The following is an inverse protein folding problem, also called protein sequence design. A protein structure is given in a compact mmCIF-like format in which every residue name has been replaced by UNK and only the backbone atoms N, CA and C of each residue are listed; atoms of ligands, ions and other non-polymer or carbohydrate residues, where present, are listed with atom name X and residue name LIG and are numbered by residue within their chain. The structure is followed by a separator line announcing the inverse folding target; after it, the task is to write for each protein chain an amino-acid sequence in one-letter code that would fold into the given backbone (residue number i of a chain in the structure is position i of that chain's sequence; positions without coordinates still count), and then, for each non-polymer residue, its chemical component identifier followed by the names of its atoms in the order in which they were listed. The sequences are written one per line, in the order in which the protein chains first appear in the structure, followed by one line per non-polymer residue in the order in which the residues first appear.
data_IF_894002138812
#
_entry.id   IF_894002138812
#
_cell.length_a   1.000
_cell.length_b   1.000
_cell.length_c   1.000
_cell.angle_alpha   90.00
_cell.angle_beta   90.00
_cell.angle_gamma   90.00
#
_symmetry.space_group_name_H-M   'P 1'
#
loop_
_entity.id
_entity.type
_entity.pdbx_description
1 polymer ?
#
# COMPACT_ATOMS: atom_id res chain seq x y z
N UNK A 1 21.91 8.95 8.46
CA UNK A 1 20.28 8.21 7.71
C UNK A 1 21.24 7.04 6.71
N UNK A 2 21.18 5.79 7.24
CA UNK A 2 21.76 4.28 6.85
C UNK A 2 21.16 3.83 5.44
N UNK A 3 21.25 3.87 4.14
CA UNK A 3 21.16 3.46 3.31
C UNK A 3 20.75 1.63 3.88
N UNK A 4 19.39 0.95 4.10
CA UNK A 4 19.34 -0.39 4.43
C UNK A 4 19.86 -1.20 3.45
N UNK A 5 20.87 -1.34 3.09
CA UNK A 5 21.28 -2.38 1.80
C UNK A 5 20.25 -3.57 1.45
N UNK A 6 20.01 -3.57 0.03
CA UNK A 6 19.64 -4.62 -0.54
C UNK A 6 19.93 -5.97 0.24
N UNK A 7 18.84 -6.90 1.03
CA UNK A 7 18.96 -7.77 1.31
C UNK A 7 19.22 -8.92 0.43
N UNK A 8 20.49 -9.06 -0.26
CA UNK A 8 20.87 -10.15 -1.29
C UNK A 8 21.19 -11.63 -0.50
N UNK A 9 20.46 -12.76 -0.70
CA UNK A 9 20.74 -13.92 -0.03
C UNK A 9 21.62 -14.66 -0.90
N UNK A 10 22.49 -15.33 -0.81
CA UNK A 10 23.21 -16.40 -1.00
C UNK A 10 23.16 -17.62 -0.29
N UNK A 11 22.97 -18.88 -1.61
CA UNK A 11 22.67 -20.19 -1.24
C UNK A 11 23.95 -20.55 -0.12
N UNK A 12 23.69 -21.47 0.61
CA UNK A 12 25.00 -21.93 1.75
C UNK A 12 24.71 -23.38 2.06
N UNK A 13 25.49 -24.14 2.19
CA UNK A 13 25.31 -25.57 2.60
C UNK A 13 24.61 -25.21 4.42
N UNK A 14 23.92 -26.62 4.25
CA UNK A 14 23.49 -27.02 5.49
C UNK A 14 24.14 -27.39 6.84
N UNK A 15 25.41 -28.13 6.18
CA UNK A 15 26.49 -28.62 6.76
C UNK A 15 27.50 -27.67 7.64
N UNK A 16 27.30 -26.43 7.19
CA UNK A 16 28.31 -24.94 7.92
C UNK A 16 27.24 -24.19 8.71
N UNK A 17 26.51 -24.82 8.96
CA UNK A 17 25.68 -23.66 9.80
C UNK A 17 25.94 -24.38 11.32
N UNK A 18 26.18 -23.71 11.97
CA UNK A 18 26.37 -24.00 13.71
C UNK A 18 25.45 -23.56 14.27
N UNK A 19 24.63 -23.15 14.03
CA UNK A 19 23.68 -22.43 14.79
C UNK A 19 22.46 -23.17 14.93
N UNK A 20 21.42 -24.87 14.18
CA UNK A 20 20.75 -25.17 14.29
C UNK A 20 21.41 -26.55 14.53
N UNK A 21 20.39 -27.72 15.38
CA UNK A 21 20.46 -28.50 15.54
C UNK A 21 20.37 -29.88 13.88
N UNK A 22 21.13 -31.17 13.89
CA UNK A 22 21.03 -31.93 13.01
C UNK A 22 19.83 -32.19 13.07
N UNK A 23 19.16 -32.37 13.81
CA UNK A 23 17.95 -32.74 13.62
C UNK A 23 16.87 -32.12 13.01
N UNK A 24 16.84 -30.86 13.59
CA UNK A 24 16.55 -29.44 13.05
C UNK A 24 16.71 -29.29 11.84
N UNK A 25 18.07 -29.47 10.84
CA UNK A 25 18.15 -29.20 9.53
C UNK A 25 17.94 -30.36 8.78
N UNK A 26 17.72 -31.64 9.24
CA UNK A 26 17.03 -32.57 8.40
C UNK A 26 15.38 -32.36 8.25
N UNK A 27 14.94 -31.63 9.65
CA UNK A 27 13.14 -31.52 9.37
C UNK A 27 12.77 -30.29 8.29
N UNK A 28 13.76 -29.76 8.77
CA UNK A 28 13.90 -28.36 7.80
C UNK A 28 14.01 -28.88 5.69
N UNK A 29 15.36 -29.52 5.37
CA UNK A 29 15.59 -30.27 4.44
C UNK A 29 14.38 -31.31 3.71
N UNK A 30 13.58 -32.28 4.92
CA UNK A 30 12.66 -32.91 4.60
C UNK A 30 11.09 -32.07 3.67
N UNK A 31 11.41 -30.84 4.58
CA UNK A 31 10.26 -30.02 3.95
C UNK A 31 10.20 -29.00 2.99
N UNK A 32 11.38 -29.24 1.82
CA UNK A 32 12.25 -28.86 1.20
C UNK A 32 13.04 -27.12 1.26
N UNK A 33 12.72 -26.66 2.70
CA UNK A 33 13.90 -25.66 2.64
C UNK A 33 15.56 -25.76 2.35
N UNK A 34 15.49 -24.90 2.04
CA UNK A 34 17.14 -24.79 1.98
C UNK A 34 17.60 -23.60 2.50
N UNK A 35 18.97 -23.34 3.54
CA UNK A 35 19.21 -22.29 3.97
C UNK A 35 20.14 -21.62 3.09
N UNK A 36 19.93 -19.83 3.53
CA UNK A 36 20.32 -18.56 2.10
C UNK A 36 21.33 -17.77 3.80
N UNK A 37 22.42 -17.37 3.23
CA UNK A 37 22.84 -16.06 4.17
C UNK A 37 22.78 -15.19 3.43
N UNK A 38 21.96 -14.33 4.05
CA UNK A 38 21.18 -12.39 4.25
C UNK A 38 22.85 -11.63 4.27
N UNK A 39 22.64 -10.48 4.06
CA UNK A 39 23.93 -9.51 4.09
C UNK A 39 24.33 -9.17 5.79
N UNK A 40 23.34 -9.24 6.73
CA UNK A 40 23.61 -9.07 7.91
C UNK A 40 24.25 -10.03 8.70
N UNK A 41 24.77 -11.52 7.59
CA UNK A 41 25.11 -12.69 8.22
C UNK A 41 23.97 -13.44 8.89
N UNK A 42 23.03 -13.30 8.99
CA UNK A 42 21.76 -14.27 9.39
C UNK A 42 21.82 -15.02 7.97
N UNK A 43 20.86 -16.38 8.79
CA UNK A 43 20.91 -17.83 7.71
C UNK A 43 19.47 -17.40 7.71
N UNK A 44 18.55 -17.84 6.85
CA UNK A 44 17.53 -17.80 6.61
C UNK A 44 17.01 -19.13 5.57
N UNK A 45 16.11 -19.52 6.60
CA UNK A 45 15.16 -20.97 6.10
C UNK A 45 13.86 -20.54 4.96
N UNK A 46 14.89 -20.61 3.60
CA UNK A 46 13.29 -20.65 2.47
C UNK A 46 13.45 -22.06 1.40
N UNK A 47 12.21 -21.72 1.33
CA UNK A 47 11.53 -22.72 -0.33
C UNK A 47 12.55 -21.35 -1.48
N UNK A 48 12.41 -22.61 -2.46
CA UNK A 48 13.16 -22.08 -3.92
C UNK A 48 11.88 -21.36 -4.20
N UNK A 49 10.81 -21.43 -3.89
CA UNK A 49 10.02 -20.65 -4.38
C UNK A 49 9.48 -18.71 -3.65
N UNK A 50 9.92 -19.45 -2.30
CA UNK A 50 9.94 -18.05 -1.47
C UNK A 50 11.36 -17.09 -2.16
N UNK A 51 12.33 -17.95 -2.15
CA UNK A 51 13.81 -17.07 -3.37
C UNK A 51 13.24 -16.35 -4.14
N UNK A 52 13.00 -16.81 -5.29
CA UNK A 52 12.39 -16.58 -6.47
C UNK A 52 11.37 -15.94 -5.85
N UNK A 53 10.07 -15.76 -5.58
CA UNK A 53 9.65 -14.64 -4.89
C UNK A 53 9.91 -13.26 -4.71
N UNK A 54 11.39 -13.69 -3.75
CA UNK A 54 11.70 -12.51 -3.35
C UNK A 54 12.82 -11.29 -4.33
N UNK A 55 13.45 -12.78 -5.16
CA UNK A 55 14.07 -11.97 -6.31
C UNK A 55 13.68 -11.54 -7.20
N UNK A 56 12.06 -11.48 -7.55
CA UNK A 56 11.07 -10.96 -8.64
C UNK A 56 11.04 -9.53 -8.09
N UNK A 57 10.46 -9.50 -6.35
CA UNK A 57 9.98 -8.45 -5.99
C UNK A 57 11.12 -7.05 -6.21
N UNK A 58 12.30 -7.86 -6.32
CA UNK A 58 13.67 -6.95 -6.22
C UNK A 58 14.62 -6.75 -7.77
N UNK A 59 13.45 -7.25 -8.63
CA UNK A 59 13.77 -6.78 -9.54
C UNK A 59 13.92 -5.75 -9.93
N UNK A 60 14.31 -4.92 -11.04
CA UNK A 60 13.96 -3.04 -10.88
C UNK A 60 12.85 -2.90 -12.14
N UNK A 61 12.02 -2.39 -11.44
CA UNK A 61 10.91 -1.85 -12.46
C UNK A 61 11.33 -1.43 -13.51
N UNK A 62 11.02 -2.26 -14.65
CA UNK A 62 11.76 -1.65 -16.23
C UNK A 62 10.88 -0.57 -16.46
N UNK A 63 11.82 0.72 -16.56
CA UNK A 63 11.96 2.05 -16.76
C UNK A 63 10.93 1.94 -18.38
N UNK A 64 11.56 1.35 -18.91
CA UNK A 64 10.40 1.03 -20.56
C UNK A 64 8.81 0.66 -20.21
N UNK A 65 8.30 0.44 -18.88
CA UNK A 65 6.83 0.13 -18.44
C UNK A 65 6.70 1.24 -18.45
N UNK A 66 7.63 2.26 -17.67
CA UNK A 66 6.98 3.69 -17.36
C UNK A 66 6.62 4.58 -18.80
N UNK A 67 7.76 4.12 -19.30
CA UNK A 67 6.94 4.92 -20.67
C UNK A 67 5.94 4.78 -21.54
N UNK A 68 5.42 3.67 -21.20
CA UNK A 68 4.15 2.94 -21.99
C UNK A 68 2.96 3.09 -20.14
N UNK A 69 3.00 3.54 -19.88
CA UNK A 69 1.92 3.96 -18.71
C UNK A 69 1.23 5.14 -19.27
N UNK A 70 0.53 4.57 -19.89
CA UNK A 70 -1.21 5.24 -20.35
C UNK A 70 -1.34 5.64 -18.97
N UNK A 71 -1.71 7.24 -19.41
CA UNK A 71 -2.07 7.95 -17.98
C UNK A 71 -3.77 7.51 -17.91
N UNK A 72 -3.84 6.28 -17.38
CA UNK A 72 -4.71 6.07 -16.70
C UNK A 72 -4.67 6.93 -15.50
N UNK A 73 -5.13 8.11 -15.49
CA UNK A 73 -5.30 9.18 -14.39
C UNK A 73 -5.49 8.38 -13.11
N UNK A 74 -4.93 7.84 -12.57
CA UNK A 74 -4.89 7.34 -11.24
C UNK A 74 -5.49 8.57 -10.67
N UNK A 75 -6.76 9.03 -10.35
CA UNK A 75 -7.38 10.09 -10.25
C UNK A 75 -7.08 9.30 -8.75
N UNK A 76 -6.54 10.56 -8.55
CA UNK A 76 -5.99 10.89 -7.38
C UNK A 76 -7.34 11.22 -6.36
N UNK A 77 -7.74 10.59 -5.77
CA UNK A 77 -9.17 10.87 -5.37
C UNK A 77 -8.81 11.82 -4.52
N UNK A 78 -9.26 13.10 -4.74
CA UNK A 78 -9.19 14.68 -3.58
C UNK A 78 -10.10 14.22 -3.34
N UNK A 79 -10.43 13.63 -2.03
CA UNK A 79 -11.55 13.22 -1.07
C UNK A 79 -12.40 14.46 -0.97
N UNK A 80 -13.02 14.52 -2.02
CA UNK A 80 -14.56 15.40 -2.33
C UNK A 80 -14.96 15.95 -1.27
N UNK A 81 -14.87 16.88 -0.53
CA UNK A 81 -14.84 17.50 1.16
C UNK A 81 -16.54 16.66 1.47
N UNK A 82 -16.68 16.76 2.46
CA UNK A 82 -17.97 15.17 2.99
C UNK A 82 -19.02 16.37 2.65
N UNK A 83 -18.66 17.76 2.90
CA UNK A 83 -19.96 18.86 2.64
C UNK A 83 -20.15 19.13 1.01
N UNK A 84 -19.65 18.52 0.03
CA UNK A 84 -20.09 18.51 -1.38
C UNK A 84 -21.07 17.58 -1.35
N UNK A 85 -20.59 16.23 -1.02
CA UNK A 85 -21.84 15.39 -0.98
C UNK A 85 -22.73 15.24 -0.18
N UNK A 86 -22.77 16.16 1.10
CA UNK A 86 -24.12 16.79 1.94
C UNK A 86 -24.79 17.71 1.11
N UNK A 87 -24.27 18.36 0.52
CA UNK A 87 -24.99 19.59 -0.09
C UNK A 87 -25.58 19.20 -1.16
N UNK A 88 -24.94 18.23 -2.23
CA UNK A 88 -25.56 17.65 -3.21
C UNK A 88 -26.86 16.92 -2.83
N UNK A 89 -26.51 16.17 -2.03
CA UNK A 89 -27.65 15.13 -1.85
C UNK A 89 -29.02 15.79 -0.59
N UNK A 90 -28.69 16.92 -0.16
CA UNK A 90 -29.70 17.85 0.49
C UNK A 90 -30.25 19.09 -0.40
N UNK A 91 -29.78 19.46 -1.39
CA UNK A 91 -30.17 20.10 -2.27
C UNK A 91 -31.83 21.11 -2.16
N UNK A 92 -32.22 20.42 -2.16
CA UNK A 92 -34.02 20.22 -2.06
C UNK A 92 -34.39 21.45 -0.67
N UNK A 93 -33.93 20.23 0.56
CA UNK A 93 -33.70 21.19 1.99
C UNK A 93 -33.09 22.91 1.82
N UNK A 94 -31.67 22.50 1.07
CA UNK A 94 -31.29 24.00 1.27
C UNK A 94 -32.19 25.15 0.32
N UNK A 95 -32.44 24.60 -1.00
CA UNK A 95 -33.59 25.51 -1.62
C UNK A 95 -34.84 25.92 -0.71
N UNK A 96 -35.24 24.83 -0.32
CA UNK A 96 -36.15 25.45 1.09
C UNK A 96 -35.87 26.27 2.16
N UNK A 97 -35.04 25.90 2.60
CA UNK A 97 -34.13 26.93 3.31
C UNK A 97 -34.27 27.97 2.96
N UNK A 98 -33.78 28.58 2.11
CA UNK A 98 -33.26 29.59 1.35
C UNK A 98 -35.00 30.58 1.03
N UNK A 99 -35.80 29.98 0.60
CA UNK A 99 -37.18 30.08 -0.01
C UNK A 99 -37.61 30.59 1.22
N UNK A 100 -37.86 30.26 2.26
CA UNK A 100 -38.37 30.75 4.02
C UNK A 100 -37.14 31.82 4.24
N UNK A 101 -36.41 31.89 4.15
CA UNK A 101 -35.14 33.17 4.61
C UNK A 101 -35.16 34.23 3.80
N UNK A 102 -35.64 34.02 2.72
CA UNK A 102 -36.29 35.59 1.54
C UNK A 102 -37.75 35.67 1.71
N UNK A 103 -38.14 34.40 2.22
CA UNK A 103 -39.58 34.91 2.74
C UNK A 103 -40.02 35.82 3.75
N UNK A 104 -39.14 35.45 4.69
CA UNK A 104 -39.15 36.08 6.06
C UNK A 104 -38.48 37.46 5.39
N UNK A 105 -37.21 37.29 4.86
CA UNK A 105 -37.18 38.74 4.86
C UNK A 105 -37.41 40.01 4.13
N UNK A 106 -38.76 39.69 2.78
CA UNK A 106 -39.53 40.14 2.54
C UNK A 106 -40.44 40.44 3.04
N UNK A 107 -41.12 39.67 4.12
CA UNK A 107 -42.55 39.98 5.36
C UNK A 107 -41.79 41.09 6.17
N UNK A 108 -40.33 40.86 6.77
CA UNK A 108 -39.78 41.78 7.77
C UNK A 108 -39.57 43.50 6.78
N UNK A 109 -39.43 43.60 5.63
CA UNK A 109 -39.14 44.42 4.89
C UNK A 109 -40.37 45.06 4.54
N UNK A 110 -41.94 44.40 4.44
CA UNK A 110 -43.08 45.06 4.10
C UNK A 110 -43.82 45.25 5.62
N UNK A 111 -43.87 44.85 6.59
CA UNK A 111 -43.98 45.05 7.61
C UNK A 111 -43.08 46.12 8.43
N UNK A 112 -41.99 46.44 8.42
CA UNK A 112 -41.54 47.76 9.00
C UNK A 112 -41.65 48.73 7.92
N UNK A 113 -42.02 48.90 6.82
CA UNK A 113 -42.21 50.32 5.84
C UNK A 113 -43.50 50.64 6.09
#
# INVERSE_FOLDING_TARGET
MRKKGRDELSPVDPKTITSASEQQINSLLKMGYMPFQAKDGSIRWLTGEQYAYGQIKKAPKSILGSLFKSKYKQARRRRRSWLWKFIRHNMEYILLLLGVAVFLLILRYVVIL
#
